data_IF_708196751899
#
_entry.id   IF_708196751899
#
_cell.length_a   1.000
_cell.length_b   1.000
_cell.length_c   1.000
_cell.angle_alpha   90.00
_cell.angle_beta   90.00
_cell.angle_gamma   90.00
#
_symmetry.space_group_name_H-M   'P 1'
#
loop_
_entity.id
_entity.type
_entity.pdbx_description
1 polymer ?
#
# COMPACT_ATOMS: atom_id res chain seq x y z
N UNK A 1 -11.53 -19.45 -20.97
CA UNK A 1 -12.34 -18.94 -21.90
C UNK A 1 -12.11 -17.94 -22.82
N UNK A 2 -12.83 -17.47 -23.88
CA UNK A 2 -12.87 -16.23 -24.27
C UNK A 2 -13.25 -15.31 -23.28
N UNK A 3 -12.76 -14.00 -23.29
CA UNK A 3 -12.79 -12.66 -22.67
C UNK A 3 -14.67 -12.28 -23.48
N UNK A 4 -15.18 -12.06 -22.47
CA UNK A 4 -16.66 -11.50 -22.82
C UNK A 4 -15.72 -9.86 -22.78
N UNK A 5 -16.97 -8.89 -23.73
CA UNK A 5 -16.41 -7.63 -23.77
C UNK A 5 -16.66 -6.77 -22.01
N UNK A 6 -17.66 -7.20 -21.54
CA UNK A 6 -18.02 -7.02 -19.85
C UNK A 6 -16.35 -7.48 -19.05
N UNK A 7 -15.89 -8.57 -19.31
CA UNK A 7 -14.79 -8.86 -18.77
C UNK A 7 -13.80 -8.22 -18.72
N UNK A 8 -13.88 -7.67 -20.45
CA UNK A 8 -12.57 -6.92 -20.98
C UNK A 8 -12.67 -5.06 -20.07
N UNK A 9 -14.00 -4.77 -20.21
CA UNK A 9 -13.94 -3.84 -19.07
C UNK A 9 -13.91 -3.00 -18.30
N UNK A 10 -14.04 -4.59 -17.28
CA UNK A 10 -13.95 -4.60 -16.07
C UNK A 10 -12.41 -4.79 -15.33
N UNK A 11 -11.48 -5.62 -16.89
CA UNK A 11 -10.25 -5.63 -16.42
C UNK A 11 -9.50 -4.25 -16.59
N UNK A 12 -9.78 -3.88 -17.62
CA UNK A 12 -9.66 -2.18 -17.75
C UNK A 12 -10.08 -1.23 -17.12
N UNK A 13 -11.25 -1.59 -16.02
CA UNK A 13 -11.18 -0.85 -14.64
C UNK A 13 -9.95 -0.65 -13.86
N UNK A 14 -9.75 -2.14 -13.39
CA UNK A 14 -8.87 -2.12 -12.59
C UNK A 14 -7.64 -1.63 -12.97
N UNK A 15 -7.13 -2.51 -14.20
CA UNK A 15 -5.84 -1.62 -14.67
C UNK A 15 -5.84 0.01 -14.55
N UNK A 16 -6.89 0.91 -14.66
CA UNK A 16 -6.83 2.12 -14.61
C UNK A 16 -6.62 2.79 -13.16
N UNK A 17 -7.29 1.59 -12.07
CA UNK A 17 -7.28 1.69 -10.69
C UNK A 17 -5.82 1.76 -10.40
N UNK A 18 -5.04 0.69 -10.56
CA UNK A 18 -3.72 0.28 -10.31
C UNK A 18 -2.85 1.80 -11.25
N UNK A 19 -3.18 2.27 -12.11
CA UNK A 19 -1.87 3.02 -12.73
C UNK A 19 -2.46 4.72 -12.01
N UNK A 20 -3.71 4.89 -11.77
CA UNK A 20 -3.72 5.92 -10.92
C UNK A 20 -2.92 6.00 -9.57
N UNK A 21 -3.04 4.66 -8.97
CA UNK A 21 -2.67 4.71 -7.68
C UNK A 21 -1.06 4.48 -7.90
N UNK A 22 -0.67 4.01 -8.98
CA UNK A 22 1.06 4.38 -9.43
C UNK A 22 1.46 5.39 -9.34
N UNK A 23 0.76 6.71 -10.28
CA UNK A 23 0.93 8.17 -10.65
C UNK A 23 0.60 8.73 -9.31
N UNK A 24 0.45 8.71 -8.59
CA UNK A 24 0.41 9.02 -7.05
C UNK A 24 1.87 8.91 -5.82
N UNK A 25 2.02 7.50 -5.85
CA UNK A 25 2.78 6.62 -5.29
C UNK A 25 4.19 7.72 -6.14
N UNK A 26 3.82 7.69 -7.52
CA UNK A 26 5.59 8.06 -8.03
C UNK A 26 5.90 10.00 -8.02
N UNK A 27 4.40 10.82 -7.88
CA UNK A 27 4.39 11.92 -7.55
C UNK A 27 4.65 12.22 -6.13
N UNK A 28 5.10 11.24 -5.23
CA UNK A 28 5.64 11.54 -3.97
C UNK A 28 7.42 11.18 -3.73
N UNK A 29 7.50 10.44 -5.06
CA UNK A 29 8.85 10.55 -4.93
C UNK A 29 9.87 11.85 -4.87
N UNK A 30 9.76 12.85 -5.79
CA UNK A 30 10.39 14.37 -5.54
C UNK A 30 10.32 14.95 -4.43
N UNK A 31 9.00 14.41 -3.64
CA UNK A 31 8.79 15.34 -2.15
C UNK A 31 8.97 14.53 -1.07
N UNK A 32 9.63 12.93 -1.16
CA UNK A 32 10.42 12.52 -0.29
C UNK A 32 11.46 12.58 -0.48
N UNK A 33 12.16 12.96 -1.69
CA UNK A 33 13.40 13.21 -1.79
C UNK A 33 14.07 14.73 -1.55
N UNK A 34 13.33 15.50 -1.46
CA UNK A 34 13.50 16.90 -1.09
C UNK A 34 13.23 17.21 0.26
N UNK A 35 12.31 16.67 0.83
CA UNK A 35 11.82 16.81 2.43
C UNK A 35 13.33 16.22 2.99
N UNK A 36 13.73 15.04 2.23
CA UNK A 36 14.77 14.29 2.77
C UNK A 36 15.75 15.40 2.89
N UNK A 37 16.65 16.36 1.57
CA UNK A 37 17.42 16.99 1.46
C UNK A 37 17.36 18.09 2.10
N UNK A 38 15.88 18.94 2.60
CA UNK A 38 15.89 19.79 3.91
C UNK A 38 16.34 19.20 5.28
N UNK A 39 15.52 18.02 6.11
CA UNK A 39 16.08 16.98 7.02
C UNK A 39 16.78 17.12 7.51
N UNK A 40 18.03 16.74 5.92
CA UNK A 40 19.69 16.79 6.46
C UNK A 40 20.22 17.78 6.39
N UNK A 41 19.87 18.85 5.64
CA UNK A 41 20.38 20.09 6.09
C UNK A 41 20.47 20.47 7.72
N UNK A 42 19.03 20.18 8.07
CA UNK A 42 18.57 20.79 9.87
C UNK A 42 19.16 20.19 10.62
N UNK A 43 19.66 18.68 10.75
CA UNK A 43 20.02 17.48 11.16
C UNK A 43 21.21 18.46 11.41
N UNK A 44 22.32 18.19 10.16
CA UNK A 44 23.08 18.94 10.39
C UNK A 44 23.84 20.20 11.04
N UNK A 45 23.11 20.96 10.81
CA UNK A 45 23.58 22.49 11.57
C UNK A 45 22.85 22.53 12.94
N UNK A 46 21.57 21.08 13.47
CA UNK A 46 21.58 21.19 14.76
C UNK A 46 23.28 20.68 15.51
N UNK A 47 23.68 19.67 14.77
CA UNK A 47 24.88 19.00 15.33
C UNK A 47 26.19 19.81 15.33
N UNK A 48 25.85 21.20 13.96
CA UNK A 48 26.86 21.76 14.31
C UNK A 48 27.05 22.77 15.51
N UNK A 49 25.47 23.41 15.83
CA UNK A 49 25.31 24.37 16.92
C UNK A 49 25.75 23.56 18.35
N UNK A 50 25.06 22.33 18.86
CA UNK A 50 25.25 21.14 19.55
C UNK A 50 26.85 21.56 19.87
N UNK A 51 27.73 20.76 19.10
CA UNK A 51 28.94 20.84 19.07
C UNK A 51 29.23 22.38 19.00
N UNK A 52 28.90 23.29 18.79
CA UNK A 52 30.01 24.97 18.94
C UNK A 52 29.52 25.50 20.20
N UNK A 53 28.59 24.91 20.58
CA UNK A 53 27.91 25.49 22.08
C UNK A 53 28.40 24.74 23.39
N UNK A 54 29.07 23.48 23.15
CA UNK A 54 29.68 22.85 24.47
C UNK A 54 30.97 23.04 24.28
N UNK A 55 31.50 23.20 25.92
CA UNK A 55 33.12 23.94 26.02
C UNK A 55 33.58 22.55 25.61
N UNK A 56 34.99 23.36 25.55
CA UNK A 56 35.87 22.46 24.78
C UNK A 56 36.42 21.64 25.90
N UNK A 57 36.69 21.81 27.19
CA UNK A 57 37.06 20.94 28.67
C UNK A 57 36.31 19.62 28.79
N UNK A 58 34.51 19.27 28.40
CA UNK A 58 33.90 18.28 29.10
C UNK A 58 33.17 17.43 27.61
N UNK A 59 34.68 16.97 26.92
CA UNK A 59 34.82 15.99 25.67
C UNK A 59 34.68 14.70 26.30
N UNK A 60 33.06 14.28 26.91
CA UNK A 60 32.82 12.86 26.64
C UNK A 60 32.39 12.35 25.54
N UNK A 61 32.57 11.14 24.86
CA UNK A 61 32.46 10.74 23.23
C UNK A 61 30.86 10.46 23.81
N UNK A 62 30.09 11.69 23.69
CA UNK A 62 28.60 10.84 23.38
C UNK A 62 28.54 11.29 21.76
N UNK A 63 28.19 9.54 21.36
CA UNK A 63 27.77 9.40 19.95
C UNK A 63 28.73 10.18 18.72
N UNK A 64 29.43 9.32 18.70
CA UNK A 64 30.45 10.09 17.39
C UNK A 64 29.95 10.52 16.19
N UNK A 65 30.53 11.22 15.39
CA UNK A 65 30.11 12.27 14.14
C UNK A 65 29.25 10.59 13.47
N UNK A 66 30.33 9.76 12.96
CA UNK A 66 29.86 8.29 12.58
C UNK A 66 28.63 7.32 13.23
N UNK A 67 28.24 7.68 13.85
CA UNK A 67 27.51 6.97 14.13
C UNK A 67 25.73 7.63 14.07
N UNK A 68 25.96 9.03 14.48
CA UNK A 68 24.63 9.74 13.57
C UNK A 68 24.90 9.52 12.34
N UNK A 69 26.05 9.64 11.85
CA UNK A 69 25.67 9.68 10.18
C UNK A 69 25.57 7.80 10.31
N UNK A 70 25.80 6.97 10.55
CA UNK A 70 25.31 5.88 10.44
C UNK A 70 23.76 5.50 10.80
N UNK A 71 23.00 6.05 11.75
CA UNK A 71 21.68 5.85 11.85
C UNK A 71 20.92 6.47 10.45
N UNK A 72 21.67 8.11 10.48
CA UNK A 72 20.63 8.12 9.20
C UNK A 72 21.07 7.88 8.19
N UNK A 73 21.69 6.86 7.62
CA UNK A 73 21.96 6.43 6.63
C UNK A 73 21.02 5.07 6.66
N UNK A 74 20.68 4.91 7.68
CA UNK A 74 19.74 4.05 7.93
C UNK A 74 18.47 4.11 7.69
N UNK A 75 18.29 4.79 8.21
CA UNK A 75 17.17 5.88 8.06
C UNK A 75 16.81 6.25 6.32
N UNK A 76 18.01 7.10 5.91
CA UNK A 76 18.28 7.60 4.11
C UNK A 76 17.87 6.25 3.08
N UNK A 77 18.36 5.03 3.65
CA UNK A 77 17.81 3.71 2.92
C UNK A 77 16.21 3.42 2.98
N UNK A 78 15.56 3.56 4.10
CA UNK A 78 14.69 2.82 4.64
C UNK A 78 13.24 3.08 3.88
N UNK A 79 13.34 5.16 3.67
CA UNK A 79 12.24 5.60 3.19
C UNK A 79 11.79 5.28 1.56
N UNK A 80 13.45 5.36 0.64
CA UNK A 80 12.92 5.27 -0.39
C UNK A 80 12.72 3.95 -0.81
N UNK A 81 13.25 3.25 -0.28
CA UNK A 81 13.05 1.78 0.12
C UNK A 81 11.49 1.05 0.03
N UNK A 82 11.19 2.34 0.95
CA UNK A 82 9.91 1.69 1.41
C UNK A 82 8.63 2.04 0.05
N UNK A 83 9.05 3.70 -0.40
CA UNK A 83 8.18 4.14 -1.33
C UNK A 83 8.34 2.90 -2.66
N UNK A 84 9.47 2.61 -3.21
CA UNK A 84 9.86 1.76 -3.97
C UNK A 84 9.12 0.12 -3.98
N UNK A 85 9.32 0.01 -2.84
CA UNK A 85 8.49 -1.61 -2.71
C UNK A 85 7.07 -1.03 -2.31
N UNK A 86 6.26 0.00 -2.43
CA UNK A 86 4.88 0.25 -2.80
C UNK A 86 4.46 0.62 -4.11
N UNK A 87 5.51 0.99 -4.65
CA UNK A 87 5.63 1.24 -6.59
C UNK A 87 5.60 -0.53 -6.76
N UNK A 88 6.40 -1.14 -6.74
CA UNK A 88 6.11 -2.42 -7.13
C UNK A 88 5.16 -3.26 -6.93
N UNK A 89 4.87 -2.90 -5.66
CA UNK A 89 3.65 -4.14 -4.66
C UNK A 89 2.72 -2.91 -4.22
N UNK A 90 1.69 -2.41 -4.72
CA UNK A 90 0.79 -1.04 -3.55
C UNK A 90 0.39 -1.97 -3.05
N UNK A 91 -0.71 -2.27 -3.35
CA UNK A 91 -2.16 -3.59 -2.83
C UNK A 91 -1.75 -4.79 -3.29
N UNK A 92 -2.74 -5.53 -2.34
CA UNK A 92 -3.11 -6.66 -2.52
C UNK A 92 -4.52 -7.19 -2.81
N UNK A 93 -5.20 -6.22 -2.61
CA UNK A 93 -7.09 -5.95 -2.25
C UNK A 93 -7.66 -4.43 -2.22
N UNK A 94 -9.22 -4.91 -2.47
CA UNK A 94 -9.81 -3.47 -2.33
C UNK A 94 -11.15 -4.13 -1.75
N UNK A 95 -11.48 -3.24 -1.04
CA UNK A 95 -12.86 -3.47 -0.11
C UNK A 95 -13.22 -1.83 -0.43
N UNK A 96 -14.81 -2.28 -1.04
CA UNK A 96 -15.85 -0.94 -0.39
C UNK A 96 -17.05 -1.44 0.30
N UNK A 97 -16.96 -0.89 1.13
CA UNK A 97 -18.28 -0.66 2.42
C UNK A 97 -19.63 -0.25 1.93
N UNK A 98 -20.60 -0.44 2.38
CA UNK A 98 -21.78 0.97 2.55
C UNK A 98 -22.16 0.27 3.98
N UNK A 99 -22.07 1.67 4.53
CA UNK A 99 -22.76 2.05 5.93
C UNK A 99 -24.02 2.00 6.06
N UNK A 100 -24.75 2.15 7.24
CA UNK A 100 -26.18 1.47 7.51
C UNK A 100 -26.60 3.23 7.37
N UNK A 101 -25.81 4.03 7.55
CA UNK A 101 -25.73 5.71 7.52
C UNK A 101 -25.66 5.92 6.21
N UNK A 102 -25.72 5.26 5.26
CA UNK A 102 -25.71 5.36 4.23
C UNK A 102 -24.18 6.07 3.32
N UNK A 103 -23.20 5.79 3.97
CA UNK A 103 -21.25 6.66 3.77
C UNK A 103 -21.26 5.18 2.80
N UNK A 104 -20.46 5.63 1.68
CA UNK A 104 -20.01 4.65 1.75
C UNK A 104 -18.22 4.53 1.36
N UNK A 105 -17.48 3.70 1.54
CA UNK A 105 -15.74 3.83 1.82
C UNK A 105 -14.86 2.71 0.80
N UNK A 106 -14.38 3.24 0.54
CA UNK A 106 -13.52 2.42 -0.05
C UNK A 106 -11.83 2.78 0.58
N UNK A 107 -11.49 1.59 0.24
CA UNK A 107 -9.98 1.49 -0.12
C UNK A 107 -9.25 0.02 -0.72
N UNK A 108 -7.74 0.62 -0.45
CA UNK A 108 -6.85 -0.65 -0.70
C UNK A 108 -6.26 -0.83 0.13
N UNK A 109 -6.07 -2.19 0.44
CA UNK A 109 -5.35 -3.17 1.31
C UNK A 109 -4.29 -3.53 0.55
N UNK A 110 -2.78 -3.14 1.08
CA UNK A 110 -1.48 -3.48 1.38
C UNK A 110 -0.40 -4.09 1.79
N UNK A 111 0.45 -4.24 2.18
CA UNK A 111 2.26 -4.58 3.29
C UNK A 111 2.57 -3.25 3.94
N UNK A 112 1.85 -2.08 2.89
CA UNK A 112 2.69 -1.09 3.88
C UNK A 112 1.10 0.00 3.58
N UNK A 113 0.98 1.10 4.72
CA UNK A 113 -0.27 2.06 4.73
C UNK A 113 0.60 2.88 3.69
N UNK A 114 -0.17 4.14 2.81
CA UNK A 114 -0.07 5.20 2.08
C UNK A 114 -1.86 5.80 1.81
N UNK A 115 -1.81 6.59 2.97
CA UNK A 115 -3.09 7.36 2.57
C UNK A 115 -3.17 8.72 1.75
N UNK A 116 -2.59 9.05 0.91
CA UNK A 116 -2.57 9.83 -0.29
C UNK A 116 -3.27 8.63 -1.27
N UNK A 117 -2.70 7.35 -1.60
CA UNK A 117 -3.19 6.73 -2.58
C UNK A 117 -3.73 5.85 -2.21
N UNK A 118 -4.78 6.17 -0.92
CA UNK A 118 -5.85 5.20 -0.27
C UNK A 118 -5.38 3.43 0.35
N UNK A 119 -4.28 3.77 0.39
CA UNK A 119 -3.42 2.07 0.55
C UNK A 119 -3.25 2.01 2.26
N UNK A 120 -4.00 0.62 3.12
CA UNK A 120 -4.60 0.62 4.35
C UNK A 120 -2.97 -0.49 4.43
N UNK A 121 -2.25 -0.46 5.38
CA UNK A 121 -1.69 -1.35 5.82
C UNK A 121 -2.48 -2.80 6.46
N UNK A 122 -2.38 -4.02 5.85
CA UNK A 122 -2.86 -5.25 6.55
C UNK A 122 -2.57 -5.59 8.14
N UNK A 123 -1.70 -5.44 8.68
CA UNK A 123 -1.32 -5.58 9.83
C UNK A 123 -1.23 -4.79 11.04
N UNK A 124 -1.79 -3.42 10.81
CA UNK A 124 -1.86 -2.26 11.56
C UNK A 124 -3.16 -1.46 11.39
N UNK A 125 -3.92 -1.39 9.97
CA UNK A 125 -4.91 -0.75 9.36
C UNK A 125 -5.90 -1.00 10.08
N UNK A 126 -6.99 -0.14 11.10
CA UNK A 126 -7.91 -0.55 11.65
C UNK A 126 -9.13 -1.27 11.04
N UNK A 127 -9.17 -1.04 9.98
CA UNK A 127 -10.27 -1.00 8.59
C UNK A 127 -9.80 -2.96 8.39
N UNK A 128 -8.56 -3.00 8.26
CA UNK A 128 -7.68 -4.02 7.74
C UNK A 128 -9.01 -5.56 7.70
N UNK A 129 -9.21 -5.64 8.87
CA UNK A 129 -9.78 -7.01 9.20
C UNK A 129 -11.36 -7.35 8.37
N UNK A 130 -11.89 -5.95 7.64
CA UNK A 130 -13.24 -6.01 7.00
C UNK A 130 -12.99 -7.22 5.54
N UNK A 131 -11.54 -6.67 5.01
CA UNK A 131 -10.93 -7.97 3.93
C UNK A 131 -10.40 -8.96 4.20
N UNK A 132 -10.88 -9.51 5.60
CA UNK A 132 -10.18 -11.25 5.90
C UNK A 132 -11.29 -11.75 6.35
N UNK A 133 -11.94 -10.68 7.37
CA UNK A 133 -13.05 -11.49 8.11
C UNK A 133 -14.61 -11.66 7.40
N UNK A 134 -14.75 -11.05 6.35
CA UNK A 134 -16.13 -10.65 5.48
C UNK A 134 -16.23 -10.65 3.88
N UNK A 135 -16.58 -11.51 3.45
CA UNK A 135 -16.85 -11.89 1.98
C UNK A 135 -18.26 -10.81 0.92
N UNK A 136 -17.70 -10.40 -0.24
CA UNK A 136 -18.53 -9.31 -0.30
C UNK A 136 -20.03 -10.26 -0.16
N UNK A 137 -20.89 -8.86 -0.11
CA UNK A 137 -22.20 -8.81 -0.10
C UNK A 137 -22.53 -9.57 1.49
N UNK A 138 -21.29 -9.43 1.83
CA UNK A 138 -21.68 -9.96 3.96
C UNK A 138 -21.45 -8.72 4.53
N UNK A 139 -23.02 -8.82 5.93
CA UNK A 139 -22.93 -7.80 6.52
C UNK A 139 -21.47 -7.63 7.66
N UNK A 140 -21.76 -6.91 7.83
CA UNK A 140 -20.49 -6.63 9.04
C UNK A 140 -21.22 -5.67 10.24
N UNK A 141 -20.31 -5.87 11.12
CA UNK A 141 -20.40 -5.10 12.50
C UNK A 141 -19.01 -5.26 13.26
N UNK A 142 -18.41 -4.32 13.51
CA UNK A 142 -17.00 -4.31 14.03
C UNK A 142 -17.29 -2.74 14.93
N UNK A 143 -16.02 -2.65 16.03
CA UNK A 143 -15.74 -1.47 16.84
C UNK A 143 -14.01 -0.87 15.74
N UNK A 144 -14.39 -0.07 15.00
CA UNK A 144 -13.22 0.74 14.23
C UNK A 144 -12.94 2.02 14.47
N UNK A 145 -11.83 2.26 15.80
CA UNK A 145 -11.31 3.30 15.91
C UNK A 145 -12.59 4.13 17.23
N UNK A 146 -12.87 3.41 17.76
CA UNK A 146 -13.63 3.35 19.09
C UNK A 146 -15.16 3.70 18.72
N UNK A 147 -15.66 3.41 17.38
CA UNK A 147 -16.65 4.14 17.10
C UNK A 147 -17.32 2.36 15.98
N UNK A 148 -18.66 2.19 16.67
CA UNK A 148 -19.27 1.43 16.11
C UNK A 148 -19.90 1.43 14.50
N UNK A 149 -19.04 0.45 13.76
CA UNK A 149 -19.98 0.78 12.35
C UNK A 149 -20.50 -0.81 12.07
N UNK A 150 -21.37 -0.80 10.83
CA UNK A 150 -22.46 -1.69 10.62
C UNK A 150 -22.75 -1.84 9.28
N UNK A 151 -23.00 -2.11 8.51
CA UNK A 151 -23.15 -1.86 7.44
C UNK A 151 -23.16 -3.87 6.37
N UNK A 152 -22.44 -3.22 5.17
CA UNK A 152 -22.13 -4.90 3.95
C UNK A 152 -20.74 -3.95 2.98
N UNK A 153 -20.38 -5.69 3.19
CA UNK A 153 -19.37 -5.43 2.00
C UNK A 153 -19.57 -5.23 0.52
N UNK A 154 -20.01 -3.92 -0.36
CA UNK A 154 -20.34 -4.18 -1.77
C UNK A 154 -19.30 -4.72 -2.29
N UNK A 155 -17.85 -4.72 -2.22
CA UNK A 155 -16.95 -5.11 -3.28
C UNK A 155 -16.16 -5.69 -2.20
N UNK A 156 -15.43 -6.92 -2.57
CA UNK A 156 -13.87 -7.26 -2.46
C UNK A 156 -13.49 -8.25 -3.28
N UNK A 157 -12.14 -7.38 -3.71
CA UNK A 157 -11.65 -8.12 -4.59
C UNK A 157 -9.98 -8.32 -4.53
N UNK A 158 -9.28 -9.10 -4.90
CA UNK A 158 -7.71 -9.30 -4.58
C UNK A 158 -6.98 -9.50 -5.87
N UNK A 159 -5.91 -9.07 -5.59
CA UNK A 159 -4.79 -8.72 -7.06
C UNK A 159 -3.48 -9.47 -6.83
N UNK A 160 -3.00 -9.62 -8.03
CA UNK A 160 -1.25 -10.35 -7.54
C UNK A 160 -1.38 -8.89 -8.39
N UNK A 161 -0.06 -8.25 -8.28
CA UNK A 161 1.24 -6.77 -9.00
C UNK A 161 1.64 -7.36 -8.30
N UNK A 162 2.89 -7.58 -9.69
CA UNK A 162 4.48 -7.68 -9.42
C UNK A 162 4.95 -6.56 -10.89
N UNK A 163 6.14 -5.44 -10.09
CA UNK A 163 6.64 -4.75 -10.84
C UNK A 163 5.88 -3.68 -11.43
N UNK A 164 4.59 -3.40 -10.66
CA UNK A 164 3.94 -2.32 -11.03
C UNK A 164 2.68 -2.92 -12.16
N UNK A 165 2.67 -4.08 -11.97
CA UNK A 165 2.34 -4.49 -13.26
C UNK A 165 0.82 -5.68 -12.90
N UNK A 166 -0.30 -5.03 -13.30
CA UNK A 166 -1.80 -6.34 -12.70
C UNK A 166 -1.55 -7.25 -13.65
N UNK A 167 -1.41 -8.30 -12.58
CA UNK A 167 -1.24 -9.98 -13.29
C UNK A 167 -2.12 -10.93 -13.16
N UNK A 168 -2.79 -10.21 -11.80
CA UNK A 168 -4.16 -11.48 -11.61
C UNK A 168 -4.94 -10.33 -10.85
N UNK A 169 -6.18 -10.90 -11.30
CA UNK A 169 -7.86 -10.39 -10.62
C UNK A 169 -8.72 -11.43 -10.20
N UNK A 170 -8.63 -11.83 -8.74
CA UNK A 170 -9.79 -12.33 -8.71
C UNK A 170 -11.00 -11.79 -7.52
N UNK A 171 -11.64 -12.31 -8.40
CA UNK A 171 -13.04 -11.61 -8.35
C UNK A 171 -14.31 -12.69 -8.09
N UNK A 172 -15.78 -12.18 -7.41
CA UNK A 172 -17.20 -12.99 -7.33
C UNK A 172 -17.16 -13.44 -9.33
N UNK A 173 -17.20 -12.36 -10.02
CA UNK A 173 -17.05 -12.58 -11.39
C UNK A 173 -16.18 -13.39 -11.90
N UNK A 174 -15.20 -13.83 -11.44
CA UNK A 174 -13.91 -14.64 -11.73
C UNK A 174 -12.57 -14.44 -11.46
N UNK A 175 -12.03 -15.53 -12.11
CA UNK A 175 -10.09 -15.40 -12.12
C UNK A 175 -9.67 -14.74 -13.00
N UNK A 176 -9.10 -13.98 -13.31
CA UNK A 176 -8.60 -13.44 -14.68
C UNK A 176 -6.94 -13.26 -14.22
N UNK A 177 -5.94 -13.70 -15.41
CA UNK A 177 -4.52 -13.79 -15.03
C UNK A 177 -3.90 -13.62 -16.57
N UNK A 178 -3.47 -12.44 -16.20
CA UNK A 178 -2.37 -12.36 -17.91
C UNK A 178 -1.40 -13.24 -18.13
N UNK A 179 -1.38 -13.43 -18.69
CA UNK A 179 -0.23 -14.31 -19.64
C UNK A 179 0.61 -13.65 -20.94
N UNK A 180 1.59 -14.61 -21.73
CA UNK A 180 1.89 -13.71 -23.01
C UNK A 180 1.26 -13.65 -24.04
N UNK A 181 0.13 -13.88 -24.14
CA UNK A 181 -0.91 -13.65 -24.93
C UNK A 181 -1.92 -12.59 -24.62
N UNK A 182 -1.86 -12.03 -23.23
CA UNK A 182 -2.85 -11.30 -23.25
C UNK A 182 -3.43 -11.96 -21.92
N UNK A 183 -4.28 -11.07 -21.43
CA UNK A 183 -5.38 -11.46 -20.42
C UNK A 183 -6.35 -12.50 -20.86
N UNK A 184 -6.66 -13.63 -20.08
CA UNK A 184 -7.53 -15.21 -19.81
C UNK A 184 -7.89 -14.94 -18.52
N UNK A 185 -9.64 -15.77 -18.50
CA UNK A 185 -10.21 -15.95 -17.94
C UNK A 185 -10.20 -17.44 -17.23
N UNK A 186 -9.59 -17.54 -15.83
CA UNK A 186 -9.51 -19.09 -15.55
C UNK A 186 -10.87 -19.30 -14.88
N UNK A 187 -10.98 -20.79 -15.35
CA UNK A 187 -11.97 -21.81 -14.46
C UNK A 187 -11.83 -22.42 -13.42
N UNK A 188 -12.88 -22.13 -12.87
CA UNK A 188 -12.85 -22.82 -11.31
C UNK A 188 -12.55 -23.69 -10.97
N UNK A 189 -12.38 -24.81 -12.34
CA UNK A 189 -12.25 -26.39 -12.25
C UNK A 189 -10.34 -26.47 -11.90
N UNK A 190 -9.96 -25.13 -12.72
CA UNK A 190 -8.03 -25.25 -12.91
C UNK A 190 -7.51 -25.33 -10.90
N UNK A 191 -8.29 -25.00 -10.10
CA UNK A 191 -8.04 -25.06 -8.51
C UNK A 191 -7.08 -26.04 -8.41
N UNK A 192 -7.37 -27.22 -8.64
CA UNK A 192 -7.11 -28.69 -7.93
C UNK A 192 -5.58 -28.58 -8.47
N UNK A 193 -5.47 -28.46 -9.44
CA UNK A 193 -3.58 -28.37 -10.13
C UNK A 193 -2.58 -27.74 -9.38
N UNK A 194 -3.04 -26.64 -9.08
CA UNK A 194 -2.36 -25.10 -8.32
C UNK A 194 -1.85 -25.69 -7.18
N UNK A 195 -2.49 -26.46 -5.98
CA UNK A 195 -2.49 -26.36 -5.22
C UNK A 195 -1.45 -28.08 -4.91
N UNK A 196 -1.34 -28.91 -5.48
CA UNK A 196 -0.87 -29.87 -5.28
C UNK A 196 0.39 -30.28 -5.06
#
# INVERSE_FOLDING_TARGET
>A
MLLTEEDKQFIAEEERLLESTLQSLCQQLPQVQAAKISANAAARELTRQVVNEWNHEERQPLVSDEAVAHHILDIRKNSDKALYELIQEPYFGRVCTKEEDGSEVSFLIGKKSNIEAGIVDWRNGPIAGLYFNYKQEEEFYEVINERERAGYIQLRRSYQIENGQLVQIDAPEGMFRRNEAGWGKLDVEDEIVAHR
#
